data_IF_484887518154
#
_entry.id   IF_484887518154
#
_cell.length_a   1.000
_cell.length_b   1.000
_cell.length_c   1.000
_cell.angle_alpha   90.00
_cell.angle_beta   90.00
_cell.angle_gamma   90.00
#
_symmetry.space_group_name_H-M   'P 1'
#
loop_
_entity.id
_entity.type
_entity.pdbx_description
1 polymer ?
#
# COMPACT_ATOMS: atom_id res chain seq x y z
N UNK A 1 15.20 9.94 -11.58
CA UNK A 1 14.67 8.58 -11.99
C UNK A 1 14.69 8.17 -12.89
N UNK A 2 15.49 7.45 -13.92
CA UNK A 2 15.48 7.17 -15.14
C UNK A 2 14.64 6.08 -14.95
N UNK A 3 13.20 5.91 -15.89
CA UNK A 3 12.09 4.69 -16.06
C UNK A 3 12.34 4.46 -17.54
N UNK A 4 12.75 3.28 -17.64
CA UNK A 4 12.18 2.47 -18.81
C UNK A 4 10.95 2.06 -19.09
N UNK A 5 9.88 2.94 -18.15
CA UNK A 5 8.20 2.12 -18.37
C UNK A 5 7.96 2.35 -19.89
N UNK A 6 8.20 3.07 -20.85
CA UNK A 6 8.05 3.57 -21.93
C UNK A 6 8.53 2.49 -23.09
N UNK A 7 9.30 2.03 -22.89
CA UNK A 7 10.00 0.67 -23.71
C UNK A 7 9.45 -0.43 -22.84
N UNK A 8 9.43 -0.77 -21.90
CA UNK A 8 9.15 -1.65 -21.08
C UNK A 8 8.20 -2.18 -21.17
N UNK A 9 6.99 -1.42 -21.10
CA UNK A 9 5.83 -1.47 -21.71
C UNK A 9 5.10 -1.32 -22.52
N UNK A 10 5.32 -1.32 -23.86
CA UNK A 10 5.36 -1.02 -25.01
C UNK A 10 4.43 -2.57 -25.36
N UNK A 11 5.05 -3.65 -25.07
CA UNK A 11 4.07 -5.07 -25.36
C UNK A 11 3.51 -5.77 -24.16
N UNK A 12 3.38 -5.02 -22.93
CA UNK A 12 2.49 -5.42 -22.04
C UNK A 12 1.58 -5.69 -21.97
N UNK A 13 0.85 -5.08 -22.86
CA UNK A 13 -0.89 -6.10 -23.12
C UNK A 13 -0.96 -7.76 -23.71
N UNK A 14 -2.00 -8.08 -23.80
CA UNK A 14 -2.26 -9.44 -23.95
C UNK A 14 -2.16 -9.86 -25.72
N UNK A 15 -3.14 -8.73 -25.86
CA UNK A 15 -3.04 -8.39 -27.44
C UNK A 15 -1.67 -8.25 -27.98
N UNK A 16 -0.18 -7.71 -27.32
CA UNK A 16 1.00 -8.17 -27.58
C UNK A 16 1.89 -9.28 -26.98
N UNK A 17 0.86 -10.40 -26.18
CA UNK A 17 1.64 -11.16 -25.90
C UNK A 17 1.97 -11.34 -24.61
N UNK A 18 2.17 -9.73 -23.75
CA UNK A 18 2.11 -9.01 -22.51
C UNK A 18 1.08 -9.99 -21.58
N UNK A 19 1.43 -9.61 -19.84
CA UNK A 19 0.24 -9.97 -19.17
C UNK A 19 -0.54 -9.42 -18.60
N UNK A 20 -0.49 -7.72 -19.15
CA UNK A 20 -1.93 -7.07 -18.47
C UNK A 20 -3.32 -7.20 -19.83
N UNK A 21 -4.26 -7.96 -19.12
CA UNK A 21 -5.25 -8.15 -20.35
C UNK A 21 -6.16 -6.68 -20.06
N UNK A 22 -5.99 -5.75 -19.26
CA UNK A 22 -6.31 -4.38 -19.86
C UNK A 22 -6.16 -3.29 -18.64
N UNK A 23 -6.16 -1.99 -19.14
CA UNK A 23 -5.92 -0.83 -18.12
C UNK A 23 -7.30 -0.26 -18.67
N UNK A 24 -7.40 0.27 -16.89
CA UNK A 24 -8.74 1.19 -17.05
C UNK A 24 -8.06 2.32 -16.34
N UNK A 25 -9.00 3.93 -16.93
CA UNK A 25 -8.36 5.49 -16.62
C UNK A 25 -9.37 6.09 -16.44
N UNK A 26 -9.40 7.10 -15.28
CA UNK A 26 -10.30 7.65 -14.96
C UNK A 26 -9.31 8.96 -14.01
N UNK A 27 -10.27 9.71 -13.31
CA UNK A 27 -9.97 10.65 -12.07
C UNK A 27 -10.01 10.26 -10.65
N UNK A 28 -9.89 10.59 -9.70
CA UNK A 28 -9.86 10.62 -8.74
C UNK A 28 -10.18 12.22 -8.36
N UNK A 29 -10.42 12.52 -6.56
CA UNK A 29 -10.57 13.68 -6.07
C UNK A 29 -9.51 13.61 -4.80
N UNK A 30 -8.19 14.65 -5.06
CA UNK A 30 -7.05 14.40 -3.86
C UNK A 30 -7.88 16.08 -3.81
N UNK A 31 -8.32 15.94 -2.59
CA UNK A 31 -8.45 17.20 -1.43
C UNK A 31 -8.62 18.17 -2.34
N UNK A 32 -9.50 18.47 -3.42
CA UNK A 32 -10.05 19.07 -4.20
C UNK A 32 -9.76 19.64 -5.72
N UNK A 33 -9.01 17.90 -6.12
CA UNK A 33 -8.17 18.47 -7.27
C UNK A 33 -8.43 16.91 -8.01
N UNK A 34 -8.58 16.86 -8.75
CA UNK A 34 -8.57 15.96 -10.27
C UNK A 34 -7.57 15.33 -10.30
N UNK A 35 -6.88 14.49 -10.12
CA UNK A 35 -5.71 13.67 -10.12
C UNK A 35 -6.27 12.38 -10.98
N UNK A 36 -5.44 11.85 -12.36
CA UNK A 36 -5.29 11.02 -13.13
C UNK A 36 -5.24 9.96 -12.10
N UNK A 37 -5.99 8.56 -12.68
CA UNK A 37 -5.82 7.38 -12.15
C UNK A 37 -5.60 6.33 -12.95
N UNK A 38 -5.31 5.28 -12.98
CA UNK A 38 -5.37 4.16 -13.89
C UNK A 38 -5.20 2.81 -13.19
N UNK A 39 -6.08 2.13 -13.59
CA UNK A 39 -6.44 0.21 -12.64
C UNK A 39 -5.49 -0.39 -13.88
N UNK A 40 -5.11 -1.28 -13.77
CA UNK A 40 -4.53 -2.32 -14.34
C UNK A 40 -5.02 -4.04 -13.75
N UNK A 41 -5.28 -4.80 -14.91
CA UNK A 41 -5.77 -6.12 -14.78
C UNK A 41 -4.67 -7.02 -15.45
N UNK A 42 -4.66 -8.00 -14.50
CA UNK A 42 -3.71 -9.07 -15.17
C UNK A 42 -4.72 -10.08 -15.74
N UNK A 43 -4.06 -11.17 -16.65
CA UNK A 43 -4.34 -11.81 -17.49
C UNK A 43 -5.04 -13.20 -16.49
N UNK A 44 -5.84 -13.37 -17.10
CA UNK A 44 -6.99 -14.51 -16.23
C UNK A 44 -5.87 -15.50 -15.93
N UNK A 45 -6.04 -16.25 -14.86
CA UNK A 45 -5.27 -17.33 -14.78
C UNK A 45 -3.70 -17.73 -14.38
N UNK A 46 -2.83 -15.97 -14.44
CA UNK A 46 -1.48 -15.88 -14.47
C UNK A 46 -1.20 -15.77 -13.03
N UNK A 47 -2.12 -15.47 -11.78
CA UNK A 47 -2.14 -15.51 -10.75
C UNK A 47 -3.47 -16.45 -9.88
N UNK A 48 -2.58 -17.33 -9.03
CA UNK A 48 -3.71 -17.96 -8.35
C UNK A 48 -3.72 -17.60 -6.77
N UNK A 49 -5.09 -18.06 -5.81
CA UNK A 49 -5.04 -17.70 -4.45
C UNK A 49 -5.21 -16.31 -4.17
N UNK A 50 -5.29 -15.27 -5.30
CA UNK A 50 -6.11 -14.01 -4.80
C UNK A 50 -7.22 -13.98 -3.84
N UNK A 51 -7.23 -13.56 -2.59
CA UNK A 51 -8.96 -13.79 -2.51
C UNK A 51 -10.09 -12.64 -3.06
N UNK A 52 -11.15 -12.91 -3.56
CA UNK A 52 -11.93 -11.97 -3.69
C UNK A 52 -12.53 -10.86 -3.24
N UNK A 53 -12.50 -9.56 -3.35
CA UNK A 53 -12.39 -8.52 -2.56
C UNK A 53 -14.16 -7.84 -3.16
N UNK A 54 -14.68 -7.50 -2.04
CA UNK A 54 -16.16 -6.91 -1.85
C UNK A 54 -16.01 -5.21 -1.91
N UNK A 55 -15.12 -4.48 -1.62
CA UNK A 55 -15.08 -3.41 -1.04
C UNK A 55 -13.85 -2.81 -1.91
N UNK A 56 -12.79 -3.25 -2.36
CA UNK A 56 -12.15 -2.74 -3.38
C UNK A 56 -11.37 -3.14 -4.67
N UNK A 57 -12.38 -4.14 -4.79
CA UNK A 57 -12.72 -4.72 -6.14
C UNK A 57 -11.32 -5.54 -6.50
N UNK A 58 -11.42 -6.38 -7.30
CA UNK A 58 -10.43 -7.28 -7.81
C UNK A 58 -9.15 -6.74 -8.91
N UNK A 59 -8.87 -5.35 -8.94
CA UNK A 59 -7.67 -4.85 -9.57
C UNK A 59 -6.53 -5.30 -9.36
N UNK A 60 -5.19 -5.39 -9.90
CA UNK A 60 -4.40 -5.84 -9.38
C UNK A 60 -2.89 -5.39 -9.65
N UNK A 61 -3.27 -3.87 -10.28
CA UNK A 61 -2.28 -2.71 -9.68
C UNK A 61 -3.61 -1.07 -9.94
N UNK A 62 -2.59 -0.19 -9.33
CA UNK A 62 -3.42 0.89 -9.08
C UNK A 62 -2.45 2.15 -9.53
N UNK A 63 -2.65 3.08 -10.12
CA UNK A 63 -1.54 4.27 -9.82
C UNK A 63 -2.33 5.53 -10.15
N UNK A 64 -1.93 6.68 -9.43
CA UNK A 64 -1.97 7.71 -9.13
C UNK A 64 -1.57 8.69 -9.48
N UNK A 65 -1.45 9.97 -10.56
CA UNK A 65 -0.33 11.04 -10.64
C UNK A 65 -1.05 11.91 -11.76
N UNK A 66 -0.53 13.08 -11.45
CA UNK A 66 -0.47 14.31 -12.32
C UNK A 66 -0.73 14.06 -14.02
N UNK A 67 0.74 13.03 -13.96
CA UNK A 67 0.56 12.83 -15.81
C UNK A 67 -0.28 11.74 -15.61
N UNK A 68 -1.08 11.34 -16.64
CA UNK A 68 -1.87 10.25 -16.92
C UNK A 68 -1.28 8.69 -17.65
N UNK A 69 0.14 9.37 -17.95
CA UNK A 69 0.83 8.08 -18.59
C UNK A 69 1.76 7.75 -17.33
N UNK A 70 1.93 8.38 -16.37
CA UNK A 70 2.90 7.60 -15.02
C UNK A 70 1.85 6.95 -14.21
N UNK A 71 0.67 7.23 -14.36
CA UNK A 71 -0.31 6.51 -13.50
C UNK A 71 -0.67 4.98 -13.99
N UNK A 72 -0.51 5.14 -15.65
CA UNK A 72 -0.49 3.82 -16.09
C UNK A 72 0.47 3.45 -15.62
N UNK A 73 1.69 3.90 -15.99
CA UNK A 73 3.07 2.90 -15.86
C UNK A 73 3.29 2.10 -14.38
N UNK A 74 2.60 3.43 -13.03
CA UNK A 74 2.46 2.81 -11.86
C UNK A 74 1.41 1.62 -11.69
N UNK A 75 0.32 1.29 -11.75
CA UNK A 75 -0.44 0.71 -11.99
C UNK A 75 -0.25 -0.70 -12.77
N UNK A 76 0.50 -0.91 -13.65
CA UNK A 76 1.73 -1.44 -14.15
C UNK A 76 2.15 -2.08 -13.51
N UNK A 77 3.21 -1.44 -12.89
CA UNK A 77 4.13 -1.79 -12.37
C UNK A 77 4.19 -2.78 -10.65
N UNK A 78 3.02 -2.05 -9.80
CA UNK A 78 1.62 -2.69 -9.08
C UNK A 78 1.40 -4.44 -9.62
N UNK A 79 0.95 -4.24 -11.00
CA UNK A 79 0.04 -5.44 -10.77
C UNK A 79 1.43 -6.77 -11.21
N UNK A 80 2.72 -5.97 -11.64
CA UNK A 80 3.64 -7.11 -12.15
C UNK A 80 3.84 -7.37 -10.84
N UNK A 81 4.50 -6.60 -9.94
CA UNK A 81 4.57 -7.20 -8.21
C UNK A 81 3.54 -7.78 -7.57
N UNK A 82 2.43 -8.01 -7.95
CA UNK A 82 1.54 -8.68 -7.22
C UNK A 82 1.64 -9.88 -8.28
N UNK A 83 1.83 -9.64 -9.32
CA UNK A 83 2.26 -11.27 -10.63
C UNK A 83 3.30 -11.96 -9.54
N UNK A 84 4.75 -11.00 -9.29
CA UNK A 84 5.86 -11.83 -8.91
C UNK A 84 5.39 -12.37 -7.61
N UNK A 85 4.79 -11.86 -6.76
CA UNK A 85 3.88 -12.20 -4.83
C UNK A 85 3.67 -13.34 -5.10
N UNK A 86 2.00 -13.92 -6.31
CA UNK A 86 1.90 -15.05 -6.04
C UNK A 86 2.61 -16.18 -6.59
N UNK A 87 3.10 -16.04 -7.55
CA UNK A 87 3.86 -16.98 -7.68
C UNK A 87 5.21 -17.24 -7.26
N UNK A 88 5.98 -16.16 -6.39
CA UNK A 88 6.66 -16.59 -5.34
C UNK A 88 6.59 -16.99 -3.91
N UNK A 89 5.58 -16.55 -3.75
CA UNK A 89 5.21 -16.93 -2.05
C UNK A 89 4.73 -18.11 -1.75
N UNK A 90 3.92 -18.92 -3.34
CA UNK A 90 3.49 -20.21 -2.88
C UNK A 90 4.42 -21.63 -3.48
N UNK A 91 5.49 -20.88 -3.89
CA UNK A 91 6.71 -21.91 -4.43
C UNK A 91 7.80 -22.43 -3.33
N UNK A 92 8.25 -23.12 -3.69
CA UNK A 92 9.43 -24.07 -3.32
C UNK A 92 10.49 -22.64 -2.55
N UNK A 93 10.87 -21.81 -2.93
CA UNK A 93 11.34 -20.37 -2.82
C UNK A 93 11.31 -19.66 -2.41
N UNK A 94 9.92 -19.53 -1.79
CA UNK A 94 9.42 -18.60 -0.43
C UNK A 94 10.13 -18.48 0.43
N UNK A 95 11.05 -19.41 1.67
CA UNK A 95 11.77 -18.90 2.37
C UNK A 95 12.97 -18.22 2.16
N UNK A 96 13.63 -18.38 1.00
CA UNK A 96 14.88 -17.57 0.24
C UNK A 96 14.68 -16.28 0.02
N UNK A 97 13.03 -15.33 -0.55
CA UNK A 97 12.50 -14.47 -0.63
C UNK A 97 11.97 -13.37 1.22
N UNK A 98 12.16 -14.29 2.03
CA UNK A 98 11.85 -14.18 3.34
C UNK A 98 10.34 -13.94 3.60
N UNK A 99 9.44 -14.70 2.84
CA UNK A 99 8.50 -15.38 3.20
C UNK A 99 7.93 -15.92 4.37
N UNK A 100 8.49 -16.48 4.60
CA UNK A 100 8.65 -17.38 6.38
C UNK A 100 8.45 -16.28 7.64
N UNK A 101 9.31 -14.91 7.10
CA UNK A 101 9.34 -13.84 8.02
C UNK A 101 7.84 -12.82 8.29
N UNK A 102 7.16 -13.02 6.76
CA UNK A 102 6.32 -12.24 6.03
C UNK A 102 5.86 -12.63 5.37
N UNK A 103 4.43 -12.98 5.25
CA UNK A 103 3.75 -13.65 3.91
C UNK A 103 2.93 -12.54 2.66
N UNK A 104 3.41 -11.49 2.97
CA UNK A 104 2.41 -10.76 2.49
C UNK A 104 3.53 -9.60 1.52
N UNK A 105 2.55 -8.79 0.37
CA UNK A 105 3.52 -7.84 0.01
C UNK A 105 4.21 -6.64 0.64
N UNK A 106 4.24 -6.80 1.51
CA UNK A 106 5.41 -5.99 1.91
C UNK A 106 6.28 -5.34 2.41
N UNK A 107 6.98 -4.38 1.24
CA UNK A 107 8.29 -3.93 0.99
C UNK A 107 8.64 -4.19 -0.24
N UNK A 108 7.79 -4.84 -1.02
CA UNK A 108 8.18 -4.94 -2.40
C UNK A 108 7.72 -4.33 -3.30
N UNK A 109 8.87 -4.14 -4.70
CA UNK A 109 8.23 -2.86 -5.33
C UNK A 109 8.86 -3.34 -6.80
N UNK A 110 7.53 -3.07 -7.90
CA UNK A 110 8.32 -3.58 -9.38
C UNK A 110 8.42 -2.16 -10.12
N UNK A 111 9.51 -1.92 -10.71
CA UNK A 111 10.34 -0.90 -11.03
C UNK A 111 11.22 -0.75 -12.60
N UNK A 112 10.63 -0.05 -13.76
CA UNK A 112 11.27 -0.91 -14.83
C UNK A 112 12.55 0.29 -15.26
N UNK A 113 13.52 -0.60 -14.77
CA UNK A 113 14.59 0.87 -14.51
C UNK A 113 15.66 0.11 -15.25
N UNK A 114 16.72 1.00 -15.98
CA UNK A 114 18.29 0.42 -16.36
C UNK A 114 18.77 0.04 -15.02
N UNK A 115 18.62 0.63 -13.69
CA UNK A 115 19.85 0.40 -12.15
C UNK A 115 18.37 -0.47 -11.22
N UNK A 116 18.75 -1.56 -10.89
CA UNK A 116 17.92 -2.03 -9.87
C UNK A 116 17.87 -1.83 -8.76
N UNK A 117 18.86 -0.85 -8.43
CA UNK A 117 19.07 0.16 -7.52
C UNK A 117 17.89 1.37 -6.76
N UNK A 118 16.62 1.28 -8.11
CA UNK A 118 15.88 1.93 -8.09
C UNK A 118 14.62 1.64 -7.72
N UNK A 119 14.51 -0.19 -8.34
CA UNK A 119 13.14 -0.77 -7.26
C UNK A 119 13.86 -1.36 -6.20
N UNK A 120 15.02 -1.47 -5.73
CA UNK A 120 15.20 -1.36 -4.45
C UNK A 120 15.09 -0.48 -3.34
N UNK A 121 15.00 0.96 -4.04
CA UNK A 121 14.91 2.50 -2.75
C UNK A 121 13.41 1.88 -2.84
N UNK A 122 12.49 1.75 -3.92
CA UNK A 122 11.49 1.76 -3.51
C UNK A 122 10.22 0.95 -2.57
N UNK A 123 11.33 -0.49 -2.49
CA UNK A 123 10.63 -1.26 -1.81
C UNK A 123 11.48 -0.99 -0.68
N UNK A 124 12.65 -0.24 -0.31
CA UNK A 124 12.90 0.00 0.79
C UNK A 124 11.77 1.13 1.74
N UNK A 125 11.25 1.89 0.68
CA UNK A 125 10.19 3.15 1.22
C UNK A 125 8.88 2.54 1.92
N UNK A 126 8.33 2.04 0.88
CA UNK A 126 6.93 0.48 1.36
C UNK A 126 7.35 -0.09 2.41
N UNK A 127 9.05 -0.76 2.50
CA UNK A 127 9.22 -1.86 4.02
C UNK A 127 8.98 -0.44 5.09
N UNK A 128 9.63 0.45 4.83
CA UNK A 128 9.65 1.29 5.85
C UNK A 128 7.76 1.93 6.83
N UNK A 129 7.19 2.44 5.55
CA UNK A 129 5.48 2.41 5.44
C UNK A 129 4.99 1.46 6.23
N UNK A 130 5.09 0.00 5.75
CA UNK A 130 4.26 -1.18 6.98
C UNK A 130 5.20 -1.15 8.14
N UNK A 131 6.51 -1.43 8.33
CA UNK A 131 7.09 -1.50 9.50
C UNK A 131 6.86 -0.11 10.66
N UNK A 132 6.79 1.23 10.06
CA UNK A 132 5.80 2.24 10.94
C UNK A 132 5.00 2.17 11.55
N UNK A 133 4.26 1.75 10.42
CA UNK A 133 2.44 1.64 11.00
C UNK A 133 2.76 0.38 11.88
N UNK A 134 3.28 -0.74 11.61
CA UNK A 134 3.11 -1.87 12.63
C UNK A 134 3.64 -1.85 13.89
N UNK A 135 5.13 -0.83 14.27
CA UNK A 135 5.41 -0.32 15.14
C UNK A 135 4.78 0.45 16.32
N UNK A 136 3.79 1.16 15.53
CA UNK A 136 2.77 1.94 15.76
C UNK A 136 1.73 1.81 16.33
N UNK A 137 1.27 1.00 15.51
CA UNK A 137 0.23 0.17 15.97
C UNK A 137 -0.09 -1.16 17.35
N UNK A 138 1.28 -1.34 17.09
CA UNK A 138 2.04 -2.14 18.38
C UNK A 138 2.40 -1.56 19.69
N UNK A 139 2.63 0.11 19.62
CA UNK A 139 2.89 0.41 21.00
C UNK A 139 4.27 0.99 20.95
N UNK A 140 5.11 0.57 19.64
CA UNK A 140 6.50 0.58 19.95
C UNK A 140 6.99 2.17 19.43
N UNK A 141 6.22 3.07 18.93
CA UNK A 141 6.21 4.10 17.88
C UNK A 141 5.17 5.10 18.33
N UNK A 142 5.68 6.32 19.03
CA UNK A 142 5.21 7.05 18.77
C UNK A 142 4.57 8.47 17.26
N UNK A 143 2.87 9.17 17.51
CA UNK A 143 2.97 10.00 16.42
C UNK A 143 2.81 11.30 17.09
N UNK A 144 3.57 12.09 16.40
CA UNK A 144 3.13 13.73 16.47
C UNK A 144 2.16 13.93 15.24
N UNK A 145 1.05 14.69 16.17
CA UNK A 145 0.44 15.84 14.93
C UNK A 145 0.44 16.51 14.89
N UNK A 146 0.96 16.86 13.17
CA UNK A 146 1.50 17.97 12.63
C UNK A 146 0.79 19.22 11.82
N UNK A 147 0.09 20.04 12.58
CA UNK A 147 -0.63 21.03 11.85
C UNK A 147 -1.51 21.04 11.97
N UNK A 148 -2.31 22.36 11.24
CA UNK A 148 -4.04 22.90 10.87
C UNK A 148 -4.47 21.69 10.07
N UNK A 149 -5.81 21.31 9.90
CA UNK A 149 -6.96 20.74 9.37
C UNK A 149 -6.94 21.02 7.60
N UNK A 150 -5.95 20.66 6.87
CA UNK A 150 -6.36 21.28 5.31
C UNK A 150 -7.28 19.92 4.75
N UNK A 151 -8.28 20.56 4.43
CA UNK A 151 -9.51 20.74 4.17
C UNK A 151 -9.99 19.20 5.24
N UNK A 152 -9.61 19.72 6.47
CA UNK A 152 -10.86 18.78 7.54
C UNK A 152 -9.94 17.56 7.44
N UNK A 153 -8.45 17.66 7.06
CA UNK A 153 -7.64 16.68 6.97
C UNK A 153 -6.43 16.41 8.48
N UNK A 154 -6.41 15.64 9.49
CA UNK A 154 -5.61 15.61 10.43
C UNK A 154 -4.03 14.61 9.79
N UNK A 155 -2.95 15.30 10.01
CA UNK A 155 -2.04 14.54 9.69
C UNK A 155 -1.16 14.72 10.91
N UNK A 156 -0.64 12.82 11.20
CA UNK A 156 0.10 12.14 12.19
C UNK A 156 1.54 11.70 11.52
N UNK A 157 2.97 12.31 12.07
CA UNK A 157 3.92 11.81 11.89
C UNK A 157 4.12 10.95 12.84
N UNK A 158 5.04 9.56 11.97
CA UNK A 158 5.33 8.43 12.92
C UNK A 158 6.72 8.64 13.05
N UNK A 159 6.80 8.75 14.40
CA UNK A 159 8.12 8.83 15.11
C UNK A 159 9.13 7.75 15.28
N UNK A 160 10.34 7.61 13.94
CA UNK A 160 11.36 6.47 14.16
C UNK A 160 12.70 6.69 14.02
N UNK A 161 13.45 5.81 14.05
CA UNK A 161 14.97 5.28 14.03
C UNK A 161 15.56 5.50 12.72
N UNK A 162 14.51 5.04 11.49
CA UNK A 162 15.29 4.90 10.11
C UNK A 162 15.15 6.22 9.77
N UNK A 163 16.70 5.82 9.29
CA UNK A 163 17.59 7.93 8.62
C UNK A 163 17.43 8.18 7.54
N UNK A 164 16.10 7.00 6.22
CA UNK A 164 15.94 7.74 5.36
C UNK A 164 14.80 7.53 4.67
N UNK A 165 13.89 8.16 5.44
CA UNK A 165 12.23 8.58 4.97
C UNK A 165 11.73 9.09 6.23
N UNK A 166 10.62 9.17 5.55
CA UNK A 166 9.60 9.86 6.87
C UNK A 166 7.97 9.01 6.32
N UNK A 167 6.98 8.67 7.48
CA UNK A 167 5.90 8.30 7.56
C UNK A 167 4.65 9.13 7.56
N UNK A 168 4.06 8.99 6.94
CA UNK A 168 2.28 10.35 7.58
C UNK A 168 1.71 9.42 7.26
N UNK A 169 0.56 9.57 8.65
CA UNK A 169 -0.75 9.01 8.76
C UNK A 169 -1.79 10.36 8.72
N UNK A 170 -3.00 10.17 7.35
CA UNK A 170 -3.71 11.13 7.57
C UNK A 170 -5.11 10.45 7.74
N UNK A 171 -5.89 11.20 8.60
CA UNK A 171 -7.46 10.86 8.47
C UNK A 171 -8.73 12.13 8.58
N UNK A 172 -9.30 11.64 7.38
CA UNK A 172 -10.66 12.79 7.74
C UNK A 172 -11.98 12.20 8.24
N UNK A 173 -13.10 12.94 9.02
CA UNK A 173 -14.58 12.77 8.67
C UNK A 173 -14.93 13.33 7.89
N UNK A 174 -15.97 11.85 7.25
CA UNK A 174 -16.83 12.83 6.52
C UNK A 174 -18.02 13.26 6.73
N UNK A 175 -18.84 14.16 6.09
CA UNK A 175 -20.43 14.78 6.38
C UNK A 175 -21.12 13.44 6.83
N UNK A 176 -20.83 12.32 6.31
CA UNK A 176 -21.33 11.61 6.46
C UNK A 176 -21.29 10.54 7.91
N UNK A 177 -20.38 11.01 8.60
CA UNK A 177 -19.66 10.37 9.83
C UNK A 177 -18.47 9.36 10.14
N UNK A 178 -18.58 9.02 8.49
CA UNK A 178 -17.28 8.00 8.46
C UNK A 178 -15.93 8.63 8.67
N UNK A 179 -15.09 7.63 8.78
CA UNK A 179 -13.51 8.25 9.11
C UNK A 179 -12.72 7.51 7.98
N UNK A 180 -12.04 8.18 7.12
CA UNK A 180 -11.12 7.50 6.50
C UNK A 180 -9.57 7.26 6.34
N UNK A 181 -8.75 6.66 5.76
CA UNK A 181 -7.45 6.93 6.38
C UNK A 181 -6.64 6.84 4.85
N UNK A 182 -5.23 7.56 5.09
CA UNK A 182 -4.36 7.17 4.53
C UNK A 182 -2.92 7.30 5.01
N UNK A 183 -1.89 6.59 4.60
CA UNK A 183 -1.03 6.27 4.65
C UNK A 183 0.70 6.02 3.84
N UNK A 184 1.20 6.71 3.88
CA UNK A 184 2.43 6.34 3.27
C UNK A 184 4.06 6.99 3.21
N UNK A 185 5.15 6.06 3.33
CA UNK A 185 6.05 7.06 3.43
C UNK A 185 7.04 7.59 1.98
N UNK A 186 7.47 8.67 2.37
CA UNK A 186 8.48 9.53 1.22
C UNK A 186 9.55 9.58 1.83
N UNK A 187 10.75 10.00 0.92
CA UNK A 187 11.94 11.10 1.48
C UNK A 187 12.22 12.30 2.34
N UNK A 188 10.47 12.74 2.51
CA UNK A 188 10.37 13.69 3.43
C UNK A 188 9.06 13.82 3.45
N UNK A 189 8.43 14.64 4.86
CA UNK A 189 7.40 13.68 5.27
C UNK A 189 6.30 14.80 4.42
N UNK A 190 6.57 16.23 3.73
CA UNK A 190 5.82 16.72 2.57
C UNK A 190 4.96 15.55 1.49
N UNK A 191 6.35 14.58 0.90
CA UNK A 191 5.87 13.80 -0.45
C UNK A 191 5.31 12.56 0.50
N UNK A 192 5.34 12.32 1.76
CA UNK A 192 4.55 11.00 2.51
C UNK A 192 2.97 11.71 2.41
N UNK A 193 2.96 12.80 3.37
CA UNK A 193 1.59 13.27 3.43
C UNK A 193 0.77 13.26 1.61
N UNK A 194 1.51 14.01 0.59
CA UNK A 194 1.08 13.91 -0.45
C UNK A 194 0.33 12.58 -0.94
N UNK A 195 1.67 11.60 -0.65
CA UNK A 195 1.24 9.73 -0.97
C UNK A 195 -0.12 9.95 -0.35
N UNK A 196 -0.08 10.26 0.96
CA UNK A 196 -0.96 9.66 1.85
C UNK A 196 -2.41 10.32 1.60
N UNK A 197 -2.31 11.04 1.40
CA UNK A 197 -3.61 12.05 0.42
C UNK A 197 -4.46 11.38 -0.71
N UNK A 198 -3.54 10.94 -1.31
CA UNK A 198 -3.97 10.00 -2.40
C UNK A 198 -4.79 8.58 -2.28
N UNK A 199 -3.95 8.06 -1.41
CA UNK A 199 -4.84 6.96 -0.61
C UNK A 199 -5.80 7.47 0.36
N UNK A 200 -5.85 8.40 0.79
CA UNK A 200 -6.63 8.76 1.64
C UNK A 200 -8.35 8.96 0.62
N UNK A 201 -7.93 9.51 -0.01
CA UNK A 201 -8.65 9.79 -1.72
C UNK A 201 -9.60 8.77 -1.99
N UNK A 202 -8.67 7.48 -2.06
CA UNK A 202 -9.08 6.21 -2.46
C UNK A 202 -10.38 5.65 -1.84
N UNK A 203 -9.57 5.44 -0.55
CA UNK A 203 -10.49 4.35 1.02
C UNK A 203 -11.72 5.60 1.09
N UNK A 204 -11.79 6.83 0.97
CA UNK A 204 -12.98 7.80 1.51
C UNK A 204 -13.85 7.17 0.15
N UNK A 205 -13.50 7.25 -0.93
CA UNK A 205 -14.38 6.74 -2.41
C UNK A 205 -15.02 5.18 -2.15
N UNK A 206 -13.81 4.08 -1.75
CA UNK A 206 -14.15 2.99 -1.77
C UNK A 206 -15.23 2.55 -0.79
N UNK A 207 -15.07 3.80 0.84
CA UNK A 207 -15.88 3.32 2.04
C UNK A 207 -17.28 3.92 1.84
N UNK A 208 -17.17 4.76 1.15
CA UNK A 208 -18.41 5.82 0.77
C UNK A 208 -19.35 4.95 -0.29
N UNK A 209 -18.67 4.36 -0.99
CA UNK A 209 -19.72 3.76 -2.11
C UNK A 209 -19.66 2.30 -1.62
N UNK A 210 -19.39 1.16 -0.39
CA UNK A 210 -19.79 0.73 0.08
C UNK A 210 -20.85 0.57 1.04
N UNK A 211 -20.52 1.43 1.26
CA UNK A 211 -21.66 2.30 2.24
C UNK A 211 -22.74 2.24 1.85
N UNK A 212 -22.94 3.11 0.57
CA UNK A 212 -24.01 3.47 -0.18
C UNK A 212 -24.87 2.37 -0.86
N UNK A 213 -24.10 0.93 -1.44
CA UNK A 213 -24.49 -0.08 -2.11
C UNK A 213 -24.94 -1.19 -0.76
N UNK A 214 -24.56 -0.72 0.33
CA UNK A 214 -24.15 -2.40 1.27
C UNK A 214 -25.89 -2.57 1.79
N UNK A 215 -26.77 -3.27 1.55
CA UNK A 215 -28.01 -3.98 2.31
C UNK A 215 -26.65 -5.31 3.14
N UNK A 216 -27.01 -5.30 4.34
CA UNK A 216 -25.96 -6.36 5.41
C UNK A 216 -25.05 -7.50 4.85
N UNK A 217 -24.33 -6.95 4.50
CA UNK A 217 -23.48 -8.75 2.96
C UNK A 217 -22.06 -8.42 4.33
N UNK A 218 -22.34 -9.87 4.00
CA UNK A 218 -20.65 -10.09 5.14
C UNK A 218 -19.21 -9.94 4.51
N UNK A 219 -18.57 -9.32 4.97
CA UNK A 219 -16.93 -9.08 4.05
C UNK A 219 -15.96 -10.16 4.35
N UNK A 220 -15.63 -10.73 3.24
CA UNK A 220 -15.08 -12.54 3.72
C UNK A 220 -13.70 -11.87 4.21
N UNK A 221 -13.16 -10.70 3.65
CA UNK A 221 -11.49 -10.31 3.46
C UNK A 221 -11.05 -9.78 4.56
N UNK A 222 -10.19 -10.16 5.25
CA UNK A 222 -9.93 -9.11 7.02
C UNK A 222 -9.39 -7.83 6.67
N UNK A 223 -8.73 -7.63 5.85
CA UNK A 223 -8.20 -6.10 5.29
C UNK A 223 -8.96 -5.34 5.27
N UNK A 224 -10.11 -5.70 4.36
CA UNK A 224 -11.27 -5.03 3.89
C UNK A 224 -12.48 -4.93 5.24
N UNK A 225 -12.39 -5.83 5.83
CA UNK A 225 -13.11 -5.65 7.61
C UNK A 225 -12.52 -4.82 8.29
N UNK A 226 -11.39 -4.95 8.41
CA UNK A 226 -10.48 -3.93 9.07
C UNK A 226 -10.68 -2.29 8.82
N UNK A 227 -10.86 -2.32 7.69
CA UNK A 227 -10.91 -0.65 6.71
C UNK A 227 -12.40 -0.20 7.30
N UNK A 228 -13.68 -1.27 7.26
CA UNK A 228 -14.71 -1.14 7.71
C UNK A 228 -14.92 -0.65 8.94
N UNK A 229 -14.03 -1.17 10.03
CA UNK A 229 -14.26 -1.34 11.24
C UNK A 229 -14.06 0.08 11.55
N UNK A 230 -12.51 0.56 11.31
CA UNK A 230 -12.04 1.50 11.58
C UNK A 230 -12.71 3.18 11.07
N UNK A 231 -13.45 2.65 9.99
CA UNK A 231 -14.21 3.72 9.01
C UNK A 231 -15.70 4.41 10.58
N UNK A 232 -15.37 3.38 11.35
CA UNK A 232 -16.72 3.54 12.09
C UNK A 232 -16.11 4.33 13.83
N UNK A 233 -17.37 3.94 14.60
CA UNK A 233 -16.99 4.86 15.77
C UNK A 233 -15.86 4.20 16.43
N UNK A 234 -16.61 2.82 16.77
CA UNK A 234 -15.58 2.27 17.78
C UNK A 234 -14.36 2.13 17.03
N UNK A 235 -13.83 1.72 16.15
CA UNK A 235 -12.71 1.82 15.44
C UNK A 235 -11.68 2.76 15.49
N UNK A 236 -12.42 4.04 15.08
CA UNK A 236 -11.73 5.40 14.95
C UNK A 236 -11.70 5.34 16.83
N UNK A 237 -12.14 5.63 17.60
CA UNK A 237 -11.95 5.64 18.96
C UNK A 237 -10.83 4.90 19.31
N UNK A 238 -11.06 3.63 18.94
CA UNK A 238 -9.23 2.49 19.23
C UNK A 238 -8.29 3.69 18.66
N UNK A 239 -8.57 4.01 17.28
CA UNK A 239 -7.61 4.66 16.75
C UNK A 239 -7.02 5.87 17.33
N UNK A 240 -7.64 6.95 17.90
CA UNK A 240 -7.84 8.10 18.82
C UNK A 240 -6.79 7.89 20.04
N UNK A 241 -6.96 6.53 21.04
CA UNK A 241 -6.64 6.01 21.98
C UNK A 241 -5.02 5.62 21.40
N UNK A 242 -4.88 5.11 20.57
CA UNK A 242 -3.52 4.96 20.46
C UNK A 242 -2.68 6.51 19.51
N UNK A 243 -3.38 7.02 19.03
CA UNK A 243 -2.71 8.43 18.80
C UNK A 243 -2.10 9.51 19.59
N UNK A 244 -3.33 9.24 21.23
CA UNK A 244 -3.15 10.01 21.72
C UNK A 244 -1.95 9.29 23.25
N UNK A 245 -2.02 7.41 23.16
CA UNK A 245 -1.15 7.02 24.01
C UNK A 245 0.50 7.56 23.49
N UNK A 246 1.23 7.88 24.91
CA UNK A 246 2.52 8.80 24.78
C UNK A 246 3.64 8.44 25.12
N UNK A 247 2.65 6.83 25.69
CA UNK A 247 3.99 5.92 26.37
C UNK A 247 4.40 4.40 25.55
N UNK A 248 5.56 4.47 24.40
CA UNK A 248 5.68 3.69 23.74
C UNK A 248 6.52 2.60 24.58
N UNK A 249 6.33 1.68 24.33
CA UNK A 249 7.07 0.45 25.34
C UNK A 249 8.31 0.34 24.78
N UNK A 250 8.94 -0.15 24.37
CA UNK A 250 10.33 -0.76 23.41
C UNK A 250 10.39 0.15 22.30
N UNK A 251 11.34 1.30 22.01
CA UNK A 251 11.10 1.67 21.06
C UNK A 251 11.83 0.59 19.35
N UNK A 252 11.38 0.42 18.60
CA UNK A 252 11.50 -0.73 17.60
C UNK A 252 12.61 -0.31 16.79
N UNK A 253 13.75 -1.25 16.56
CA UNK A 253 14.84 -0.52 16.03
C UNK A 253 14.68 -0.96 14.31
N UNK A 254 14.67 -0.23 13.45
CA UNK A 254 15.14 -0.72 12.06
C UNK A 254 16.22 -1.74 11.57
N UNK A 255 15.70 -2.97 11.42
CA UNK A 255 16.54 -4.17 10.94
C UNK A 255 15.94 -4.70 9.53
N UNK A 256 16.84 -5.10 8.93
CA UNK A 256 16.34 -6.11 7.85
C UNK A 256 17.11 -7.07 7.60
N UNK A 257 16.31 -8.09 7.43
CA UNK A 257 16.35 -9.49 7.15
C UNK A 257 16.03 -10.14 6.03
N UNK A 258 15.91 -9.66 4.50
CA UNK A 258 16.05 -9.46 3.52
C UNK A 258 16.14 -8.57 2.78
N UNK A 259 16.80 -8.43 1.78
CA UNK A 259 17.15 -7.40 0.49
C UNK A 259 17.65 -8.00 -0.32
N UNK A 260 16.65 -8.36 -1.15
CA UNK A 260 16.80 -8.87 -2.50
C UNK A 260 15.88 -8.80 -3.61
N UNK A 261 16.55 -9.25 -4.96
CA UNK A 261 15.55 -8.91 -6.13
C UNK A 261 14.63 -9.97 -6.45
N UNK A 262 13.53 -10.55 -6.21
CA UNK A 262 12.94 -11.35 -6.80
C UNK A 262 12.88 -11.95 -8.39
N UNK A 263 13.42 -12.39 -8.91
CA UNK A 263 13.75 -12.64 -10.53
C UNK A 263 12.27 -14.12 -10.93
N UNK A 264 11.83 -13.35 -12.41
CA UNK A 264 10.68 -14.29 -12.68
C UNK A 264 10.76 -13.87 -14.37
N UNK A 265 9.14 -14.42 -14.47
CA UNK A 265 8.67 -14.23 -15.86
C UNK A 265 8.67 -12.43 -16.04
N UNK A 266 8.34 -11.85 -14.88
CA UNK A 266 8.11 -10.44 -15.34
C UNK A 266 9.16 -10.15 -15.44
N UNK A 267 10.76 -10.32 -14.82
CA UNK A 267 11.94 -9.36 -15.34
C UNK A 267 12.28 -8.97 -16.38
N UNK A 268 11.33 -9.45 -17.60
CA UNK A 268 11.26 -8.70 -18.30
C UNK A 268 10.75 -7.50 -18.73
N UNK A 269 10.33 -6.98 -18.13
CA UNK A 269 9.33 -5.59 -17.84
C UNK A 269 9.91 -5.00 -16.76
N UNK A 270 10.08 -5.22 -15.52
CA UNK A 270 10.44 -5.01 -14.87
C UNK A 270 10.97 -5.52 -13.51
N UNK A 271 12.41 -4.55 -12.81
CA UNK A 271 13.00 -5.48 -11.48
C UNK A 271 11.87 -5.17 -10.38
N UNK A 272 11.46 -6.59 -9.67
CA UNK A 272 10.74 -6.47 -8.60
C UNK A 272 12.04 -6.48 -7.46
N UNK A 273 11.79 -5.73 -6.38
CA UNK A 273 12.93 -5.91 -5.51
C UNK A 273 12.11 -6.22 -4.31
N UNK A 274 12.71 -6.68 -3.01
CA UNK A 274 11.62 -6.69 -1.56
C UNK A 274 12.99 -6.79 -0.39
N UNK A 275 12.07 -5.94 0.56
CA UNK A 275 12.74 -5.49 1.64
C UNK A 275 11.88 -6.25 2.82
N UNK A 276 12.76 -6.89 3.53
CA UNK A 276 11.57 -7.73 4.59
C UNK A 276 12.22 -7.50 6.09
N UNK A 277 11.75 -6.09 6.80
CA UNK A 277 12.22 -5.75 7.90
C UNK A 277 11.99 -6.18 9.08
N UNK A 278 13.02 -6.57 10.38
CA UNK A 278 12.22 -7.14 11.80
C UNK A 278 11.16 -6.66 12.01
N UNK A 279 9.68 -7.31 12.00
CA UNK A 279 8.86 -6.74 12.17
C UNK A 279 8.78 -7.01 14.36
N UNK A 280 7.86 -5.84 14.52
CA UNK A 280 7.82 -5.92 16.17
C UNK A 280 6.70 -7.00 16.45
N UNK A 281 5.88 -7.34 16.01
CA UNK A 281 4.83 -7.72 16.09
C UNK A 281 4.21 -8.52 14.57
N UNK A 282 3.39 -9.94 15.18
CA UNK A 282 2.74 -10.62 13.43
C UNK A 282 1.61 -10.34 13.87
N UNK A 283 0.62 -9.86 14.49
CA UNK A 283 -0.52 -9.54 14.94
C UNK A 283 -1.31 -9.32 14.00
N UNK A 284 -0.92 -8.26 13.01
CA UNK A 284 -0.97 -7.67 11.85
C UNK A 284 -1.62 -9.00 10.73
N UNK A 285 -1.08 -9.88 10.80
CA UNK A 285 -1.17 -10.99 10.12
C UNK A 285 -2.44 -11.98 10.42
N UNK A 286 -2.75 -11.77 12.30
CA UNK A 286 -4.11 -12.36 12.71
C UNK A 286 -5.46 -11.58 11.78
N UNK A 287 -6.39 -12.51 11.04
CA UNK A 287 -7.40 -12.05 10.55
C UNK A 287 -8.55 -11.96 11.66
N UNK A 288 -8.59 -12.17 12.87
CA UNK A 288 -9.16 -11.65 13.89
C UNK A 288 -8.82 -10.78 14.51
N UNK A 289 -7.61 -9.99 14.21
CA UNK A 289 -7.23 -8.79 14.92
C UNK A 289 -7.93 -7.43 14.27
N UNK A 290 -8.16 -6.52 15.18
CA UNK A 290 -8.61 -5.43 14.43
C UNK A 290 -7.67 -4.08 14.35
N UNK A 291 -6.49 -4.74 13.81
CA UNK A 291 -5.14 -4.38 13.30
C UNK A 291 -5.45 -3.11 12.55
N UNK A 292 -4.56 -1.80 13.20
CA UNK A 292 -4.94 -0.68 11.89
C UNK A 292 -3.71 -0.97 10.84
N UNK A 293 -4.44 -1.59 9.90
CA UNK A 293 -3.73 -1.87 8.80
C UNK A 293 -4.49 -2.81 7.54
N UNK A 294 -4.50 -2.26 6.18
CA UNK A 294 -5.09 -2.97 5.42
C UNK A 294 -4.91 -3.24 3.88
#
# INVERSE_FOLDING_TARGET
MFSLAAINYREILTSAGGPIERICTGTIDVLGRQEPQAIAYLKPGLIRGKPSLSVYGNADGTGSNHSPQVARHMAISEALERWAFYETSQGADAAKHGFDLDNSTNGMAAFPSLFKSQARKRAYHEALERWALISWWSGHMRATMVGDAMFGVTALRLEHSAKFGEVAVLFRRSAAGHVSYGYSAGTTFATAVARAAVELARNEFVVSYYKLRSAAREVPNCFERRCLYFAGEEGHAEFLRRVFDRKPRREAEWSVKFDGEIAGAWSKYATVWRVVPAMPSREYLDPKSSFFFW
#
